data_IF_230461416042
#
_entry.id   IF_230461416042
#
_cell.length_a   1.000
_cell.length_b   1.000
_cell.length_c   1.000
_cell.angle_alpha   90.00
_cell.angle_beta   90.00
_cell.angle_gamma   90.00
#
_symmetry.space_group_name_H-M   'P 1'
#
loop_
_entity.id
_entity.type
_entity.pdbx_description
1 polymer ?
#
# COMPACT_ATOMS: atom_id res chain seq x y z
N UNK A 1 -13.17 13.49 1.70
CA UNK A 1 -12.79 14.67 0.70
C UNK A 1 -12.32 14.50 -0.71
N UNK A 2 -12.73 13.97 -1.99
CA UNK A 2 -11.89 13.71 -2.97
C UNK A 2 -11.17 15.18 -4.37
N UNK A 3 -10.02 16.14 -3.72
CA UNK A 3 -10.04 17.51 -4.38
C UNK A 3 -9.78 17.09 -6.03
N UNK A 4 -10.67 17.21 -6.81
CA UNK A 4 -10.47 17.36 -8.22
C UNK A 4 -9.64 17.70 -8.81
N UNK A 5 -8.69 18.95 -7.89
CA UNK A 5 -7.77 19.96 -8.90
C UNK A 5 -6.81 19.22 -7.30
N UNK A 6 -5.39 19.18 -7.70
CA UNK A 6 -4.38 19.50 -6.12
C UNK A 6 -4.02 18.07 -5.91
N UNK A 7 -3.89 16.50 -6.60
CA UNK A 7 -3.35 15.59 -6.82
C UNK A 7 -1.91 15.81 -7.04
N UNK A 8 -0.75 15.89 -6.41
CA UNK A 8 0.60 15.92 -7.10
C UNK A 8 1.43 14.82 -6.83
N UNK A 9 2.25 14.41 -7.20
CA UNK A 9 3.54 13.67 -6.88
C UNK A 9 4.60 14.69 -6.24
N UNK A 10 5.20 14.35 -5.76
CA UNK A 10 6.07 15.18 -4.66
C UNK A 10 7.34 14.98 -4.61
N UNK A 11 7.09 13.34 -4.86
CA UNK A 11 8.52 12.55 -3.81
C UNK A 11 8.66 11.03 -4.69
N UNK A 12 9.29 10.39 -4.88
CA UNK A 12 9.15 9.03 -5.38
C UNK A 12 10.59 8.38 -4.39
N UNK A 13 10.51 7.43 -4.04
CA UNK A 13 11.98 6.98 -3.02
C UNK A 13 12.20 5.67 -2.86
N UNK A 14 12.80 4.90 -3.93
CA UNK A 14 12.93 3.53 -3.66
C UNK A 14 13.52 3.17 -2.40
N UNK A 15 13.16 1.82 -1.91
CA UNK A 15 13.29 1.49 -0.20
C UNK A 15 13.71 -0.25 -0.65
N UNK A 16 14.30 -0.56 -1.49
CA UNK A 16 14.44 -1.96 -1.21
C UNK A 16 14.83 -2.57 -0.28
N UNK A 17 15.89 -2.53 0.48
CA UNK A 17 16.62 -2.69 1.77
C UNK A 17 15.68 -2.60 3.15
N UNK A 18 14.55 -1.61 2.90
CA UNK A 18 13.68 -1.31 4.31
C UNK A 18 12.49 -2.05 3.87
N UNK A 19 11.99 -3.23 4.49
CA UNK A 19 10.54 -3.72 4.66
C UNK A 19 9.74 -3.31 6.17
N UNK A 20 8.93 -2.83 5.10
CA UNK A 20 7.48 -2.81 6.06
C UNK A 20 7.90 -3.52 7.41
N UNK A 21 6.73 -3.12 8.34
CA UNK A 21 6.43 -3.09 9.80
C UNK A 21 5.24 -4.94 8.82
N UNK A 22 4.39 -4.83 8.36
CA UNK A 22 3.18 -5.56 7.44
C UNK A 22 3.98 -6.64 6.82
N UNK A 23 5.53 -6.16 5.88
CA UNK A 23 6.08 -7.19 5.39
C UNK A 23 6.90 -8.05 6.24
N UNK A 24 7.36 -7.86 7.16
CA UNK A 24 8.55 -8.33 8.08
C UNK A 24 7.32 -8.85 9.02
N UNK A 25 6.33 -8.76 9.58
CA UNK A 25 5.00 -9.66 10.11
C UNK A 25 4.57 -11.01 8.89
N UNK A 26 4.23 -10.90 7.66
CA UNK A 26 4.27 -11.52 6.62
C UNK A 26 5.52 -12.50 6.77
N UNK A 27 6.61 -12.08 6.48
CA UNK A 27 7.60 -12.86 5.84
C UNK A 27 7.94 -13.69 7.34
N UNK A 28 7.57 -13.26 9.09
CA UNK A 28 7.56 -14.70 9.83
C UNK A 28 6.02 -15.57 9.83
N UNK A 29 5.49 -15.09 8.82
CA UNK A 29 4.70 -16.57 8.89
C UNK A 29 4.54 -17.03 7.67
N UNK A 30 5.32 -17.01 6.69
CA UNK A 30 6.03 -17.77 5.66
C UNK A 30 5.73 -17.38 4.22
N UNK A 31 5.20 -15.65 4.33
CA UNK A 31 4.85 -15.27 2.55
C UNK A 31 6.10 -14.48 2.67
N UNK A 32 6.43 -14.72 1.07
CA UNK A 32 7.64 -13.69 0.73
C UNK A 32 7.59 -12.40 0.84
N UNK A 33 8.69 -11.85 0.99
CA UNK A 33 8.46 -10.55 1.31
C UNK A 33 8.80 -9.42 -0.01
N UNK A 34 8.47 -7.80 0.02
CA UNK A 34 8.48 -7.84 -1.53
C UNK A 34 9.50 -7.30 -1.57
N UNK A 35 9.45 -7.70 -2.89
CA UNK A 35 11.06 -7.48 -3.90
C UNK A 35 11.16 -5.74 -4.76
N UNK A 36 10.02 -5.45 -4.62
CA UNK A 36 11.09 -4.02 -4.61
C UNK A 36 9.53 -3.40 -3.74
N UNK A 37 10.28 -2.21 -3.00
CA UNK A 37 9.47 -1.33 -2.11
C UNK A 37 9.41 -0.23 -2.70
N UNK A 38 8.63 1.17 -2.69
CA UNK A 38 8.61 2.39 -2.64
C UNK A 38 7.90 3.00 -1.88
N UNK A 39 8.52 4.34 -1.15
CA UNK A 39 7.44 5.49 -0.85
C UNK A 39 7.23 6.55 -1.70
N UNK A 40 6.24 6.77 -1.76
CA UNK A 40 5.83 8.03 -2.72
C UNK A 40 5.16 8.97 -1.83
N UNK A 41 5.33 10.29 -1.96
CA UNK A 41 4.92 11.38 -1.37
C UNK A 41 3.97 12.09 -2.26
N UNK A 42 2.38 12.35 -1.97
CA UNK A 42 1.65 12.78 -2.68
C UNK A 42 1.35 13.88 -1.68
N UNK A 43 1.15 14.86 -2.30
CA UNK A 43 0.37 16.39 -1.65
C UNK A 43 -1.32 15.93 -2.44
N UNK A 44 -2.03 15.88 -1.22
CA UNK A 44 -3.80 15.58 -1.49
C UNK A 44 -4.22 16.80 -0.72
N UNK A 45 -4.81 18.25 -1.56
CA UNK A 45 -5.37 19.16 -1.16
C UNK A 45 -4.76 19.79 -0.18
N UNK A 46 -3.35 20.07 -0.99
CA UNK A 46 -2.13 20.43 -0.04
C UNK A 46 -1.45 20.05 1.32
N UNK A 47 -2.29 18.60 1.80
CA UNK A 47 -1.43 17.80 2.59
C UNK A 47 -0.54 16.70 2.08
N UNK A 48 0.56 16.49 2.13
CA UNK A 48 2.05 15.39 2.15
C UNK A 48 1.34 14.22 2.79
N UNK A 49 0.89 13.37 2.04
CA UNK A 49 0.60 11.79 2.37
C UNK A 49 1.48 11.02 1.83
N UNK A 50 2.54 10.27 2.55
CA UNK A 50 3.29 9.03 2.20
C UNK A 50 2.45 7.78 1.73
N UNK A 51 2.49 7.54 0.53
CA UNK A 51 2.21 6.18 0.12
C UNK A 51 3.18 5.09 0.15
N UNK A 52 2.88 3.74 0.84
CA UNK A 52 3.71 3.03 0.95
C UNK A 52 3.12 1.57 -0.04
N UNK A 53 4.23 1.67 -1.00
CA UNK A 53 4.16 0.64 -2.37
C UNK A 53 4.90 -0.33 -2.40
N UNK A 54 4.08 -1.69 -2.25
CA UNK A 54 5.31 -2.91 -2.01
C UNK A 54 4.91 -3.60 -3.00
N UNK A 55 5.66 -4.23 -4.01
CA UNK A 55 5.82 -5.16 -5.17
C UNK A 55 6.02 -6.37 -4.84
N UNK A 56 5.03 -7.78 -4.97
CA UNK A 56 5.31 -8.72 -4.43
C UNK A 56 5.12 -9.82 -6.06
N UNK A 57 5.88 -10.99 -5.70
CA UNK A 57 5.85 -11.84 -7.16
C UNK A 57 4.31 -12.61 -6.45
N UNK A 58 3.32 -12.71 -7.72
CA UNK A 58 2.21 -12.60 -7.61
C UNK A 58 1.53 -14.84 -8.00
N UNK A 59 0.59 -15.20 -7.89
CA UNK A 59 0.57 -16.80 -8.23
C UNK A 59 0.51 -16.72 -9.98
N UNK A 60 1.43 -17.12 -10.41
CA UNK A 60 1.62 -17.52 -11.59
C UNK A 60 0.39 -19.01 -12.00
N UNK A 61 -0.07 -18.77 -13.24
CA UNK A 61 -0.82 -19.66 -13.33
C UNK A 61 -0.61 -19.76 -15.26
N UNK A 62 -0.80 -21.24 -15.51
CA UNK A 62 -0.69 -21.09 -17.18
C UNK A 62 -1.26 -20.12 -18.08
N UNK A 63 -2.10 -19.06 -17.47
CA UNK A 63 -2.94 -17.83 -18.53
C UNK A 63 -2.03 -16.86 -18.23
N UNK A 64 -1.55 -16.58 -16.53
CA UNK A 64 -0.14 -15.75 -16.40
C UNK A 64 1.06 -16.21 -16.17
N UNK A 65 1.65 -16.37 -17.00
CA UNK A 65 3.18 -16.94 -16.42
C UNK A 65 4.20 -15.97 -15.66
N UNK A 66 3.62 -14.46 -15.70
CA UNK A 66 4.27 -13.81 -15.06
C UNK A 66 2.72 -12.65 -14.36
N UNK A 67 2.89 -13.09 -12.83
CA UNK A 67 1.74 -12.35 -12.14
C UNK A 67 2.49 -11.53 -10.93
N UNK A 68 2.05 -9.79 -11.00
CA UNK A 68 2.54 -8.96 -9.59
C UNK A 68 1.31 -8.80 -8.51
N UNK A 69 1.60 -8.50 -7.50
CA UNK A 69 0.49 -8.23 -6.62
C UNK A 69 1.22 -6.91 -5.99
N UNK A 70 0.30 -5.62 -6.33
CA UNK A 70 0.67 -4.43 -5.78
C UNK A 70 -0.07 -4.08 -4.53
N UNK A 71 0.36 -3.58 -3.41
CA UNK A 71 -0.01 -3.29 -2.15
C UNK A 71 0.32 -2.30 -1.71
N UNK A 72 -0.74 -0.95 -2.12
CA UNK A 72 -0.48 -0.25 -1.98
C UNK A 72 -1.49 0.95 -1.05
N UNK A 73 -1.21 1.75 -0.18
CA UNK A 73 -1.67 2.05 1.39
C UNK A 73 -0.67 2.98 1.91
N UNK A 74 -1.74 4.04 2.21
CA UNK A 74 -1.29 5.50 2.85
C UNK A 74 -0.06 4.95 4.64
N UNK A 75 0.93 5.79 4.16
CA UNK A 75 1.94 5.32 5.89
C UNK A 75 0.90 5.42 6.92
N UNK A 76 1.39 4.99 7.87
CA UNK A 76 0.70 5.03 9.24
C UNK A 76 1.25 6.40 10.22
N UNK A 77 2.49 7.59 9.69
CA UNK A 77 2.71 8.14 10.39
C UNK A 77 2.38 9.19 10.66
N UNK A 78 0.87 9.76 10.32
CA UNK A 78 -0.13 10.19 10.83
C UNK A 78 -1.29 9.77 11.27
N UNK A 79 -2.05 10.37 12.51
CA UNK A 79 -2.85 9.55 12.77
C UNK A 79 -4.20 9.26 12.03
N UNK A 80 -4.42 10.13 10.62
CA UNK A 80 -5.27 10.40 10.10
C UNK A 80 -5.08 8.66 8.94
N UNK A 81 -3.89 8.70 8.71
CA UNK A 81 -2.95 7.45 7.69
C UNK A 81 -3.45 6.07 8.47
N UNK A 82 -3.30 6.14 9.95
CA UNK A 82 -3.24 4.86 10.85
C UNK A 82 -4.81 4.80 10.95
N UNK A 83 -5.91 6.10 10.91
CA UNK A 83 -7.25 5.43 10.80
C UNK A 83 -7.58 5.01 9.48
N UNK A 84 -7.06 5.26 8.79
CA UNK A 84 -7.34 4.84 7.32
C UNK A 84 -6.78 3.29 7.04
N UNK A 85 -5.81 2.86 7.58
CA UNK A 85 -5.18 1.56 8.16
C UNK A 85 -6.24 0.41 9.03
N UNK A 86 -7.05 1.04 9.50
CA UNK A 86 -8.19 0.64 10.23
C UNK A 86 -9.37 0.35 9.79
N UNK A 87 -10.12 2.09 9.03
CA UNK A 87 -11.11 1.47 8.40
C UNK A 87 -11.36 1.05 6.89
N UNK A 88 -10.48 1.13 6.26
CA UNK A 88 -10.61 0.77 4.77
C UNK A 88 -10.67 -1.01 4.93
N UNK A 89 -9.66 -1.47 5.75
CA UNK A 89 -10.10 -3.08 5.77
C UNK A 89 -11.50 -3.41 5.91
N UNK A 90 -11.98 -2.99 6.70
CA UNK A 90 -12.97 -2.85 7.87
C UNK A 90 -14.42 -2.74 6.68
N UNK A 91 -14.19 -1.35 6.42
CA UNK A 91 -15.01 -0.94 4.87
C UNK A 91 -14.91 -1.73 4.19
N UNK A 92 -14.62 -2.59 3.61
CA UNK A 92 -14.38 -3.24 2.25
C UNK A 92 -15.05 -4.79 2.83
N UNK A 93 -14.64 -5.25 3.90
CA UNK A 93 -15.50 -6.42 4.56
C UNK A 93 -16.97 -6.19 4.78
N UNK A 94 -16.94 -4.81 5.69
CA UNK A 94 -18.73 -4.90 5.63
C UNK A 94 -18.96 -4.74 4.27
N UNK A 95 -18.90 -3.95 2.83
CA UNK A 95 -19.23 -3.99 1.83
C UNK A 95 -19.13 -5.66 1.22
N UNK A 96 -18.39 -6.68 1.72
CA UNK A 96 -18.43 -7.98 1.03
C UNK A 96 -19.49 -8.65 2.11
N UNK A 97 -19.66 -8.38 3.47
CA UNK A 97 -20.51 -9.30 4.18
C UNK A 97 -22.31 -8.26 3.93
N UNK A 98 -22.03 -7.72 3.72
CA UNK A 98 -23.80 -7.10 3.04
C UNK A 98 -24.22 -6.50 1.56
N UNK A 99 -23.02 -7.22 0.71
CA UNK A 99 -23.20 -7.20 -0.32
C UNK A 99 -23.70 -8.69 -1.25
#
# INVERSE_FOLDING_TARGET
>A
PECLSGLRLLRFQGKPDEPTPKARARALVGYSPPFDRHDWVISRCGKEVTYLIDFYNGRRTAAAPVAIHIDARPAGDDLQGMWDRVRMPVMRWWKDATG
#
